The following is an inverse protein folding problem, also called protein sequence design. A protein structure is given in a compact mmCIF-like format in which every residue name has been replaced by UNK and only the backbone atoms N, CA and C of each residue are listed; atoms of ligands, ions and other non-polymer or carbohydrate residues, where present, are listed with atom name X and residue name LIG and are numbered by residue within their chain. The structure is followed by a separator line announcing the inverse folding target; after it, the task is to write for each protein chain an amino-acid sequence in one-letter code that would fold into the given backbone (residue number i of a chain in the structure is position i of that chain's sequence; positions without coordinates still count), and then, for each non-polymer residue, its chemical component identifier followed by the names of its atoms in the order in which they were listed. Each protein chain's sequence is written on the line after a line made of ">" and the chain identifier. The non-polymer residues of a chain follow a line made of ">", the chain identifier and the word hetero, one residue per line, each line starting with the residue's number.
data_IF_564436924231
#
_entry.id   IF_564436924231
#
_cell.length_a   1.000
_cell.length_b   1.000
_cell.length_c   1.000
_cell.angle_alpha   90.00
_cell.angle_beta   90.00
_cell.angle_gamma   90.00
#
_symmetry.space_group_name_H-M   'P 1'
#
loop_
_entity.id
_entity.type
_entity.pdbx_description
1 polymer ?
#
# COMPACT_ATOMS: atom_id res chain seq x y z
N UNK A 1 22.52 22.50 6.15
CA UNK A 1 21.85 23.60 5.63
C UNK A 1 20.69 23.92 6.82
N UNK A 2 20.68 25.08 7.01
CA UNK A 2 19.61 26.01 7.55
C UNK A 2 18.64 26.32 7.04
N UNK A 3 17.56 25.38 8.06
CA UNK A 3 16.07 25.12 8.32
C UNK A 3 15.37 26.86 8.42
N UNK A 4 14.52 26.88 7.14
CA UNK A 4 13.91 28.11 6.86
C UNK A 4 12.43 27.54 6.90
N UNK A 5 12.16 28.12 7.95
CA UNK A 5 10.08 28.10 7.75
C UNK A 5 9.45 29.44 6.99
N UNK A 6 8.72 28.80 6.50
CA UNK A 6 8.08 29.54 5.56
C UNK A 6 6.76 30.10 6.63
N UNK A 7 6.05 29.62 6.52
CA UNK A 7 4.69 29.58 7.44
C UNK A 7 4.16 27.78 8.44
N UNK A 8 3.53 28.17 9.03
CA UNK A 8 2.54 27.01 9.75
C UNK A 8 1.46 26.74 8.84
N UNK A 9 0.92 25.62 8.53
CA UNK A 9 -0.13 25.43 7.42
C UNK A 9 -1.06 24.52 8.69
N UNK A 10 -0.78 23.80 9.51
CA UNK A 10 -1.73 23.03 10.17
C UNK A 10 -1.00 23.12 12.09
N UNK A 11 -1.69 22.95 12.95
CA UNK A 11 -1.39 22.83 14.55
C UNK A 11 -0.65 21.71 14.64
N UNK A 12 0.39 21.87 15.54
CA UNK A 12 1.34 20.37 15.93
C UNK A 12 0.26 19.40 16.26
N UNK A 13 -1.17 19.85 17.15
CA UNK A 13 -1.97 18.44 17.49
C UNK A 13 -2.56 18.17 16.39
N UNK A 14 -2.74 18.71 15.15
CA UNK A 14 -3.30 18.24 13.73
C UNK A 14 -2.29 17.31 13.15
N UNK A 15 -0.67 17.81 13.32
CA UNK A 15 -0.08 17.18 12.58
C UNK A 15 0.35 16.12 13.47
N UNK A 16 -0.10 15.73 14.58
CA UNK A 16 0.24 14.24 15.38
C UNK A 16 -0.61 13.19 15.24
N UNK A 17 -1.67 14.04 15.16
CA UNK A 17 -3.03 12.93 15.15
C UNK A 17 -2.81 12.30 13.26
N UNK A 18 -2.65 13.16 12.22
CA UNK A 18 -2.38 12.69 11.28
C UNK A 18 -0.98 11.61 11.01
N UNK A 19 -0.15 12.06 11.96
CA UNK A 19 1.07 10.93 11.87
C UNK A 19 0.22 9.63 12.24
N UNK A 20 -0.30 9.81 13.42
CA UNK A 20 -0.78 8.39 13.82
C UNK A 20 -1.54 7.40 13.23
N UNK A 21 -2.74 8.45 12.30
CA UNK A 21 -3.11 8.19 11.32
C UNK A 21 -2.48 7.38 10.17
N UNK A 22 -1.60 7.88 9.94
CA UNK A 22 -0.47 7.12 8.80
C UNK A 22 -0.05 6.06 9.08
N UNK A 23 0.90 5.79 10.25
CA UNK A 23 1.04 4.98 11.32
C UNK A 23 0.01 3.53 11.03
N UNK A 24 -1.18 3.98 11.45
CA UNK A 24 -2.50 2.84 11.49
C UNK A 24 -2.23 2.12 9.76
N UNK A 25 -2.33 3.17 8.81
CA UNK A 25 -1.90 2.51 7.54
C UNK A 25 -1.06 1.74 7.53
N UNK A 26 -0.26 2.26 7.76
CA UNK A 26 1.56 0.83 7.72
C UNK A 26 1.18 -0.55 8.66
N UNK A 27 0.47 -0.04 9.69
CA UNK A 27 0.77 -1.12 10.94
C UNK A 27 -0.26 -2.07 10.46
N UNK A 28 -2.06 -1.35 10.13
CA UNK A 28 -3.13 -1.98 10.02
C UNK A 28 -3.91 -1.93 8.52
N UNK A 29 -3.33 -0.89 7.72
CA UNK A 29 -3.66 -0.65 6.65
C UNK A 29 -3.53 -1.16 5.01
N UNK A 30 -3.45 -0.46 3.84
CA UNK A 30 -3.12 -0.83 2.92
C UNK A 30 -1.54 -0.40 2.12
N UNK A 31 -0.50 -0.10 3.74
CA UNK A 31 0.63 0.63 3.64
C UNK A 31 1.12 -0.90 4.53
N UNK A 32 0.73 -1.88 4.95
CA UNK A 32 1.15 -2.85 5.49
C UNK A 32 2.44 -3.49 4.88
N UNK A 33 2.68 -3.73 3.56
CA UNK A 33 3.94 -4.23 2.83
C UNK A 33 4.98 -3.21 3.39
N UNK A 34 5.38 -1.95 3.61
CA UNK A 34 6.16 -0.54 4.55
C UNK A 34 6.66 -1.18 5.70
N UNK A 35 5.76 -1.91 6.60
CA UNK A 35 6.14 -1.97 7.53
C UNK A 35 6.82 -2.75 8.13
N UNK A 36 7.77 -2.07 9.16
CA UNK A 36 9.17 -2.63 9.63
C UNK A 36 8.90 -2.62 11.45
N UNK A 37 8.91 -3.90 11.79
CA UNK A 37 9.04 -3.95 13.28
C UNK A 37 10.69 -3.50 14.08
N UNK A 38 9.83 -2.99 15.26
CA UNK A 38 10.37 -2.08 15.94
C UNK A 38 10.49 -0.75 15.85
N UNK A 39 10.36 -0.29 14.79
CA UNK A 39 10.31 1.30 14.26
C UNK A 39 8.31 1.81 13.90
N UNK A 40 8.42 3.14 13.98
CA UNK A 40 6.86 3.79 13.96
C UNK A 40 7.33 4.59 12.73
N UNK A 41 6.51 3.94 11.01
CA UNK A 41 6.82 4.24 10.42
C UNK A 41 4.81 4.61 9.94
N UNK A 42 4.91 5.77 9.46
CA UNK A 42 3.61 6.45 8.74
C UNK A 42 3.83 6.38 7.47
N UNK A 43 2.79 5.99 6.59
CA UNK A 43 2.76 6.16 5.22
C UNK A 43 1.51 6.12 4.31
N UNK A 44 1.56 6.78 3.54
CA UNK A 44 0.10 6.51 2.58
C UNK A 44 0.74 5.74 1.00
N UNK A 45 -0.29 5.24 0.53
CA UNK A 45 -0.07 4.50 -0.99
C UNK A 45 -1.01 5.80 -1.96
N UNK A 46 -0.75 5.96 -2.99
CA UNK A 46 -1.02 6.76 -4.11
C UNK A 46 -1.23 5.56 -5.34
N UNK A 47 -2.45 5.87 -5.95
CA UNK A 47 -2.58 5.58 -7.37
C UNK A 47 -3.49 6.15 -8.26
N UNK A 48 -2.28 6.85 -9.13
CA UNK A 48 -3.10 8.15 -10.03
C UNK A 48 -2.87 7.46 -11.06
N UNK A 49 -4.25 7.77 -11.87
CA UNK A 49 -4.53 7.56 -13.74
C UNK A 49 -3.73 8.56 -14.12
N UNK A 50 -2.80 8.34 -15.11
CA UNK A 50 -2.32 9.22 -15.96
C UNK A 50 -3.93 9.76 -16.96
N UNK A 51 -3.44 11.21 -17.07
CA UNK A 51 -3.81 12.47 -17.99
C UNK A 51 -3.51 12.54 -19.58
N UNK A 52 -3.86 12.19 -20.34
CA UNK A 52 -3.34 12.95 -21.72
C UNK A 52 -4.85 13.57 -22.50
N UNK A 53 -4.50 14.64 -22.76
CA UNK A 53 -5.67 15.76 -23.31
C UNK A 53 -6.54 16.11 -22.39
N UNK A 54 -6.77 15.73 -21.59
CA UNK A 54 -7.87 16.33 -20.55
C UNK A 54 -8.23 14.33 -20.18
N UNK A 55 -7.93 13.46 -21.12
CA UNK A 55 -9.11 12.14 -20.32
C UNK A 55 -8.07 11.49 -19.65
N UNK A 56 -8.83 10.33 -18.66
CA UNK A 56 -7.75 9.09 -18.14
C UNK A 56 -7.33 8.21 -19.16
N UNK A 57 -5.88 7.90 -18.92
CA UNK A 57 -5.52 6.95 -19.77
C UNK A 57 -5.69 5.70 -19.00
N UNK A 58 -6.62 4.62 -19.93
CA UNK A 58 -6.67 3.38 -18.87
C UNK A 58 -5.59 2.50 -19.15
N UNK A 59 -5.68 1.60 -17.61
CA UNK A 59 -4.36 0.76 -17.44
C UNK A 59 -2.78 1.85 -17.58
N UNK A 60 -2.79 3.17 -17.40
CA UNK A 60 -1.53 3.97 -16.96
C UNK A 60 -1.65 4.79 -15.65
N UNK A 61 -0.65 4.35 -14.97
CA UNK A 61 -1.14 4.76 -13.73
C UNK A 61 0.50 5.19 -13.02
N UNK A 62 0.49 6.07 -12.33
CA UNK A 62 1.39 6.85 -11.16
C UNK A 62 1.33 6.12 -9.94
N UNK A 63 1.92 4.90 -9.50
CA UNK A 63 1.77 4.52 -8.12
C UNK A 63 2.86 4.78 -7.64
N UNK A 64 2.62 5.12 -6.01
CA UNK A 64 3.70 6.05 -5.28
C UNK A 64 3.37 5.40 -3.73
N UNK A 65 4.39 5.88 -3.06
CA UNK A 65 4.22 5.45 -1.64
C UNK A 65 4.71 6.57 -1.37
N UNK A 66 4.49 7.14 0.08
CA UNK A 66 4.85 8.66 0.98
C UNK A 66 5.03 7.58 2.11
N UNK A 67 6.20 8.26 2.99
CA UNK A 67 6.50 7.49 4.43
C UNK A 67 7.08 8.62 5.07
N UNK A 68 6.95 8.56 6.38
CA UNK A 68 7.48 9.24 7.21
C UNK A 68 8.46 8.30 8.62
N UNK A 69 9.44 8.51 8.61
CA UNK A 69 10.07 7.71 10.21
C UNK A 69 10.93 8.80 10.97
N UNK A 70 10.65 8.40 12.41
CA UNK A 70 9.58 7.71 13.11
C UNK A 70 8.57 8.40 12.68
N UNK A 71 7.38 8.22 13.00
CA UNK A 71 6.02 8.62 12.92
C UNK A 71 5.74 9.78 14.05
N UNK A 72 6.37 9.89 15.35
CA UNK A 72 6.05 10.21 16.31
C UNK A 72 6.98 11.35 16.20
N UNK A 73 8.51 11.25 16.15
CA UNK A 73 8.88 12.57 15.64
C UNK A 73 9.82 12.47 14.73
N UNK A 74 9.24 12.76 13.71
CA UNK A 74 10.22 12.31 12.11
C UNK A 74 11.42 13.02 12.26
N UNK A 75 12.26 11.92 11.46
CA UNK A 75 13.53 12.33 10.82
C UNK A 75 13.63 12.45 9.65
N UNK A 76 13.02 11.65 9.23
CA UNK A 76 12.98 11.55 6.95
C UNK A 76 11.74 11.32 6.78
N UNK A 77 11.77 11.48 5.15
CA UNK A 77 10.28 11.41 4.85
C UNK A 77 10.92 10.85 3.42
N UNK A 78 10.51 9.84 2.83
CA UNK A 78 10.06 9.39 1.96
C UNK A 78 9.36 9.57 0.99
N UNK A 79 9.44 10.27 -0.26
CA UNK A 79 8.32 9.87 -1.59
C UNK A 79 9.24 8.82 -2.38
N UNK A 80 8.46 7.71 -3.22
CA UNK A 80 8.79 7.08 -4.54
C UNK A 80 7.25 6.99 -5.37
N UNK A 81 8.01 7.20 -6.49
CA UNK A 81 6.86 6.97 -7.06
C UNK A 81 7.30 6.65 -8.45
N UNK A 82 6.29 5.43 -8.96
CA UNK A 82 6.86 4.74 -10.36
C UNK A 82 5.60 4.97 -11.68
N UNK A 83 6.50 5.39 -12.59
CA UNK A 83 5.78 5.99 -13.43
C UNK A 83 5.48 5.00 -14.40
N UNK A 84 4.29 4.74 -14.81
CA UNK A 84 3.54 3.67 -15.61
C UNK A 84 4.02 1.90 -15.44
N UNK A 85 3.88 1.48 -14.11
CA UNK A 85 4.54 -0.12 -14.05
C UNK A 85 3.77 -0.70 -15.12
N UNK A 86 4.40 -2.00 -15.50
CA UNK A 86 3.96 -2.88 -16.81
C UNK A 86 2.89 -3.33 -15.89
N UNK A 87 2.68 -3.90 -14.78
CA UNK A 87 1.79 -4.38 -13.78
C UNK A 87 0.69 -3.79 -13.51
N UNK A 88 -0.28 -3.01 -13.91
CA UNK A 88 -1.18 -2.15 -13.17
C UNK A 88 -2.27 -3.13 -12.41
N UNK A 89 -2.20 -4.39 -12.68
CA UNK A 89 -3.31 -5.21 -11.71
C UNK A 89 -2.80 -4.83 -10.46
N UNK A 90 -1.81 -4.79 -9.75
CA UNK A 90 -0.84 -4.89 -8.85
C UNK A 90 -1.32 -3.41 -8.42
N UNK A 91 -1.41 -3.16 -6.53
CA UNK A 91 -1.87 -1.92 -6.47
C UNK A 91 -0.42 -1.11 -5.74
N UNK A 92 -0.21 -0.11 -5.36
CA UNK A 92 0.70 0.83 -4.86
C UNK A 92 1.28 0.00 -3.26
N UNK A 93 0.23 -0.63 -2.82
CA UNK A 93 0.77 -1.65 -1.76
C UNK A 93 1.34 -2.45 -1.69
N UNK A 94 1.34 -3.49 -3.21
CA UNK A 94 2.18 -4.66 -3.38
C UNK A 94 3.48 -3.70 -4.16
N UNK A 95 3.37 -3.03 -4.98
CA UNK A 95 4.41 -2.42 -5.95
C UNK A 95 5.34 -1.29 -5.21
N UNK A 96 4.79 -0.36 -4.42
CA UNK A 96 5.44 0.58 -4.11
C UNK A 96 5.71 0.99 -3.11
N UNK A 97 4.96 0.02 -1.97
CA UNK A 97 5.36 0.27 -0.37
C UNK A 97 6.37 -1.42 -0.10
N UNK A 98 6.40 -2.27 -0.50
CA UNK A 98 7.56 -2.96 -0.42
C UNK A 98 8.77 -2.78 -1.03
N UNK A 99 9.17 -1.63 -1.82
CA UNK A 99 10.34 -1.11 -2.40
C UNK A 99 10.82 -0.05 -1.45
N UNK A 100 9.63 0.80 -1.25
CA UNK A 100 9.68 1.60 0.04
C UNK A 100 10.26 0.98 1.73
N UNK A 101 9.85 -0.05 1.72
CA UNK A 101 10.42 -0.54 2.94
C UNK A 101 11.30 -1.28 2.90
N UNK A 102 12.46 -1.10 1.69
CA UNK A 102 13.32 -1.85 1.50
C UNK A 102 14.60 0.13 1.80
N UNK A 103 13.83 0.74 0.98
CA UNK A 103 14.54 2.09 1.35
C UNK A 103 14.45 2.49 3.22
N UNK A 104 13.60 2.43 3.59
CA UNK A 104 13.03 2.73 4.70
C UNK A 104 14.15 2.12 5.12
N UNK A 105 14.49 1.07 5.43
CA UNK A 105 15.72 0.14 6.17
C UNK A 105 16.75 0.61 6.51
N UNK A 106 17.47 0.67 4.91
CA UNK A 106 18.82 1.49 4.26
C UNK A 106 18.73 3.40 5.32
N UNK A 107 17.50 4.06 5.18
CA UNK A 107 17.50 5.12 6.10
C UNK A 107 17.87 5.00 7.74
N UNK A 108 16.73 4.02 8.00
CA UNK A 108 17.24 3.81 9.58
C UNK A 108 18.27 3.52 9.92
N UNK A 109 18.98 3.06 9.14
CA UNK A 109 20.68 2.39 9.43
C UNK A 109 21.29 3.90 9.20
N UNK A 110 21.16 4.12 8.15
CA UNK A 110 22.01 5.52 7.78
C UNK A 110 21.88 6.60 9.06
N UNK A 111 20.71 6.74 9.53
CA UNK A 111 20.02 7.90 10.50
C UNK A 111 20.05 7.26 11.94
N UNK A 112 21.05 5.89 11.65
CA UNK A 112 20.90 5.33 13.63
C UNK A 112 19.36 5.81 14.15
N UNK A 113 18.06 5.38 13.19
CA UNK A 113 17.30 5.82 14.31
C UNK A 113 16.63 4.10 15.24
N UNK A 114 16.75 4.39 16.25
CA UNK A 114 16.44 3.33 17.64
C UNK A 114 15.03 3.21 17.29
N UNK A 115 15.12 1.47 17.99
CA UNK A 115 14.11 0.67 18.06
C UNK A 115 13.31 1.19 18.93
N UNK A 116 11.81 1.18 18.94
CA UNK A 116 11.01 2.13 19.95
C UNK A 116 10.36 0.79 20.94
N UNK A 117 10.05 0.29 21.76
CA UNK A 117 8.79 -0.14 22.04
C UNK A 117 7.42 0.60 22.39
N UNK A 118 6.71 -0.43 22.00
CA UNK A 118 5.02 0.02 22.12
C UNK A 118 4.26 0.77 20.89
N UNK A 119 4.98 0.44 19.51
CA UNK A 119 5.19 0.55 18.18
C UNK A 119 3.28 -0.09 18.20
N UNK A 120 2.91 0.45 16.94
CA UNK A 120 1.60 0.30 16.74
C UNK A 120 1.74 -1.14 16.09
N UNK A 121 1.01 -2.07 16.86
CA UNK A 121 1.24 -3.96 16.12
C UNK A 121 0.57 -4.21 14.72
N UNK A 122 1.22 -4.64 13.90
CA UNK A 122 0.76 -5.24 12.67
C UNK A 122 -0.42 -6.04 13.05
N UNK A 123 -1.05 -5.94 11.41
CA UNK A 123 -2.68 -6.62 11.79
C UNK A 123 -3.36 -7.37 13.37
N UNK A 124 -4.01 -5.47 13.60
CA UNK A 124 -5.36 -5.85 14.31
C UNK A 124 -6.48 -6.58 13.11
N UNK A 125 -6.27 -7.84 13.65
CA UNK A 125 -7.97 -8.08 13.22
C UNK A 125 -8.84 -7.35 13.45
N UNK A 126 -10.04 -7.19 12.58
CA UNK A 126 -11.13 -6.64 13.27
C UNK A 126 -12.16 -7.96 13.31
N UNK A 127 -12.00 -8.10 14.08
CA UNK A 127 -13.23 -9.18 14.79
C UNK A 127 -14.53 -9.35 14.30
N UNK A 128 -15.16 -8.79 13.58
CA UNK A 128 -16.30 -8.29 13.23
C UNK A 128 -16.47 -8.53 11.84
N UNK A 129 -15.47 -8.74 10.69
CA UNK A 129 -15.58 -9.04 9.72
C UNK A 129 -14.48 -10.36 9.74
N UNK A 130 -15.64 -11.15 8.87
CA UNK A 130 -14.82 -12.70 8.48
C UNK A 130 -13.56 -12.34 7.33
N UNK A 131 -12.22 -13.17 7.75
CA UNK A 131 -11.51 -12.97 6.91
C UNK A 131 -10.87 -14.34 6.02
N UNK A 132 -10.72 -14.09 5.17
CA UNK A 132 -10.08 -15.52 4.46
C UNK A 132 -8.98 -15.55 3.13
N UNK A 133 -8.47 -16.81 3.36
CA UNK A 133 -7.58 -16.99 2.53
C UNK A 133 -7.63 -16.54 1.11
N UNK A 134 -7.10 -15.63 0.03
CA UNK A 134 -7.82 -15.36 -1.03
C UNK A 134 -7.22 -16.66 -1.86
N UNK A 135 -7.55 -17.35 -2.62
CA UNK A 135 -7.27 -18.52 -3.54
C UNK A 135 -6.24 -18.24 -4.62
N UNK A 136 -5.57 -19.28 -4.99
CA UNK A 136 -5.02 -18.84 -6.24
C UNK A 136 -5.52 -18.96 -7.46
N UNK A 137 -5.89 -17.96 -8.15
CA UNK A 137 -6.57 -18.36 -9.23
C UNK A 137 -5.75 -17.47 -11.00
N UNK A 138 -4.61 -17.54 -10.89
CA UNK A 138 -4.27 -17.49 -11.79
C UNK A 138 -3.56 -18.58 -12.69
N UNK A 139 -3.61 -18.57 -13.91
CA UNK A 139 -4.13 -19.49 -14.57
C UNK A 139 -4.97 -19.94 -15.13
N UNK A 140 -6.28 -19.34 -14.56
CA UNK A 140 -7.74 -19.97 -14.70
C UNK A 140 -8.06 -19.07 -15.70
N UNK A 141 -9.58 -19.55 -15.90
CA UNK A 141 -10.74 -18.51 -16.76
C UNK A 141 -11.25 -17.71 -15.93
N UNK A 142 -12.11 -16.57 -16.71
CA UNK A 142 -12.60 -15.73 -15.89
C UNK A 142 -13.59 -16.35 -15.07
N UNK A 143 -14.35 -17.30 -15.39
CA UNK A 143 -15.50 -17.44 -14.94
C UNK A 143 -15.28 -18.62 -13.51
N UNK A 144 -13.85 -19.77 -13.68
CA UNK A 144 -13.33 -20.36 -12.81
C UNK A 144 -13.31 -19.79 -11.64
N UNK A 145 -12.49 -18.48 -11.66
CA UNK A 145 -11.53 -17.49 -11.02
C UNK A 145 -12.56 -17.15 -10.02
N UNK A 146 -13.80 -16.74 -10.87
CA UNK A 146 -15.44 -15.74 -9.67
C UNK A 146 -15.74 -16.96 -9.18
N UNK A 147 -15.95 -18.50 -8.90
CA UNK A 147 -16.46 -19.36 -8.00
C UNK A 147 -15.40 -19.42 -7.41
N UNK A 148 -14.06 -19.34 -7.38
CA UNK A 148 -13.08 -19.55 -6.46
C UNK A 148 -12.74 -18.13 -5.57
N UNK A 149 -13.44 -16.96 -5.98
CA UNK A 149 -13.35 -15.95 -5.41
C UNK A 149 -14.74 -15.56 -4.91
N UNK A 150 -15.68 -16.13 -4.72
CA UNK A 150 -17.01 -16.02 -3.94
C UNK A 150 -17.61 -15.21 -3.56
N UNK A 151 -16.14 -15.20 -2.27
CA UNK A 151 -16.30 -14.42 -0.95
C UNK A 151 -15.71 -13.09 -1.12
N UNK A 152 -15.40 -12.69 -2.34
CA UNK A 152 -14.51 -11.26 -2.64
C UNK A 152 -15.45 -10.24 -3.93
N UNK A 153 -15.46 -9.25 -3.83
CA UNK A 153 -15.46 -8.33 -5.13
C UNK A 153 -14.13 -8.53 -5.78
N UNK A 154 -14.72 -8.56 -7.33
CA UNK A 154 -13.54 -8.91 -8.30
C UNK A 154 -13.51 -8.07 -9.17
N UNK A 155 -12.31 -7.21 -9.49
CA UNK A 155 -12.22 -6.14 -10.44
C UNK A 155 -11.05 -6.52 -11.17
N UNK A 156 -10.94 -6.40 -12.94
CA UNK A 156 -10.26 -7.03 -13.66
C UNK A 156 -9.72 -5.63 -14.33
N UNK A 157 -8.37 -5.89 -15.31
CA UNK A 157 -7.84 -5.12 -15.77
C UNK A 157 -7.49 -6.18 -17.36
N UNK A 158 -7.27 -5.68 -18.34
CA UNK A 158 -7.05 -6.69 -19.67
C UNK A 158 -8.47 -6.93 -20.17
N UNK A 159 -7.96 -7.52 -21.58
CA UNK A 159 -8.62 -8.34 -22.33
C UNK A 159 -8.56 -9.75 -22.97
N UNK A 160 -7.95 -10.52 -22.07
CA UNK A 160 -7.53 -12.09 -22.55
C UNK A 160 -8.91 -12.61 -21.46
N UNK A 161 -8.75 -14.06 -21.64
CA UNK A 161 -9.62 -15.20 -21.06
C UNK A 161 -9.25 -15.70 -19.92
N UNK A 162 -7.87 -15.57 -19.46
CA UNK A 162 -7.30 -15.87 -18.65
C UNK A 162 -6.69 -15.01 -17.51
N UNK A 163 -6.89 -15.43 -16.41
CA UNK A 163 -6.21 -14.52 -15.61
C UNK A 163 -4.17 -14.83 -15.29
N UNK A 164 -3.45 -13.82 -15.80
CA UNK A 164 -2.22 -14.06 -15.41
C UNK A 164 -1.39 -13.17 -13.95
N UNK A 165 -2.34 -12.44 -13.72
CA UNK A 165 -1.59 -12.32 -11.84
C UNK A 165 -2.99 -11.84 -11.08
N UNK A 166 -2.36 -11.82 -9.90
CA UNK A 166 -3.72 -11.22 -8.84
C UNK A 166 -3.33 -10.60 -7.84
N UNK A 167 -3.95 -9.88 -7.36
CA UNK A 167 -3.64 -9.03 -6.16
C UNK A 167 -4.87 -9.26 -5.27
N UNK A 168 -4.96 -9.44 -3.78
CA UNK A 168 -3.79 -9.85 -3.22
C UNK A 168 -3.42 -11.22 -3.74
N UNK A 169 -1.87 -11.63 -3.13
CA UNK A 169 -1.08 -12.92 -3.56
C UNK A 169 -2.18 -13.75 -2.75
N UNK A 170 -2.09 -15.43 -3.56
CA UNK A 170 -2.54 -16.63 -3.24
C UNK A 170 -1.61 -16.96 -1.63
N UNK A 171 -3.16 -16.89 -1.04
CA UNK A 171 -2.89 -17.39 0.55
C UNK A 171 -2.52 -16.02 1.28
N UNK A 172 -2.64 -14.70 1.18
CA UNK A 172 -3.15 -13.64 1.79
C UNK A 172 -4.12 -13.55 2.42
N UNK A 173 -4.34 -12.76 3.70
CA UNK A 173 -5.83 -12.71 4.21
C UNK A 173 -6.38 -11.37 3.65
N UNK A 174 -8.39 -11.58 2.98
CA UNK A 174 -8.92 -10.35 3.07
C UNK A 174 -10.18 -10.62 3.33
N UNK A 175 -10.48 -9.74 3.66
CA UNK A 175 -11.71 -9.24 4.17
C UNK A 175 -12.82 -9.87 3.40
N UNK A 176 -13.60 -10.31 4.29
CA UNK A 176 -14.88 -11.11 3.21
C UNK A 176 -15.63 -9.41 2.43
N UNK A 177 -16.40 -9.73 0.87
CA UNK A 177 -16.34 -8.45 0.15
C UNK A 177 -15.03 -7.42 0.14
N UNK A 178 -13.68 -7.94 0.61
CA UNK A 178 -12.81 -7.17 0.08
C UNK A 178 -12.44 -7.37 -1.72
N UNK A 179 -11.30 -6.48 -2.16
CA UNK A 179 -11.13 -6.19 -3.34
C UNK A 179 -9.97 -7.35 -3.94
N UNK A 180 -10.42 -8.10 -4.94
CA UNK A 180 -9.32 -8.78 -5.42
C UNK A 180 -9.55 -8.58 -6.77
N UNK A 181 -8.09 -7.83 -7.20
CA UNK A 181 -8.08 -7.46 -8.77
C UNK A 181 -7.18 -8.47 -9.90
N UNK A 182 -7.59 -8.96 -10.94
CA UNK A 182 -7.37 -9.49 -11.56
C UNK A 182 -6.48 -9.46 -13.14
N UNK A 183 -5.15 -9.42 -13.40
CA UNK A 183 -4.73 -9.32 -14.83
C UNK A 183 -5.29 -10.19 -15.78
N UNK A 184 -5.64 -10.17 -17.01
CA UNK A 184 -6.58 -10.75 -18.25
C UNK A 184 -5.58 -10.54 -19.42
N UNK A 185 -5.11 -11.84 -19.90
CA UNK A 185 -4.54 -12.12 -20.97
C UNK A 185 -5.16 -13.04 -21.76
#
# INVERSE_FOLDING_TARGET
>A
MKKKKIRQVISKKTSRIMRHALESVVAKGGGKSAYIEGYRIGGKTGTAQKVENGVYLVGNYIMSFMAVVPSNDPEAVLYLAIDNPKNTALLSSYTTAPIARRILLDIIDALEIERQDGEMAKDLEWTDIPTHKVPNVVGLTVDDAKDKLDKFTIEYSGNGEKVVAQSPEAGEKLEEGGTVRLLLE
#
